data_IF_840109556965
#
_entry.id   IF_840109556965
#
_cell.length_a   1.000
_cell.length_b   1.000
_cell.length_c   1.000
_cell.angle_alpha   90.00
_cell.angle_beta   90.00
_cell.angle_gamma   90.00
#
_symmetry.space_group_name_H-M   'P 1'
#
loop_
_entity.id
_entity.type
_entity.pdbx_description
1 polymer ?
#
# COMPACT_ATOMS: atom_id res chain seq x y z
N UNK A 1 3.78 15.99 -1.32
CA UNK A 1 5.00 15.82 -1.42
C UNK A 1 5.05 14.53 -1.78
N UNK A 2 4.57 12.86 -0.55
CA UNK A 2 4.35 12.00 -1.05
C UNK A 2 3.65 11.50 -2.79
N UNK A 3 2.14 11.84 -2.69
CA UNK A 3 1.46 11.93 -3.88
C UNK A 3 2.03 12.40 -5.24
N UNK A 4 3.13 13.49 -5.44
CA UNK A 4 3.97 13.98 -6.36
C UNK A 4 4.99 12.99 -6.73
N UNK A 5 5.47 12.41 -5.68
CA UNK A 5 6.28 11.25 -6.19
C UNK A 5 5.60 9.89 -6.65
N UNK A 6 4.93 9.86 -6.13
CA UNK A 6 3.71 8.59 -6.76
C UNK A 6 3.93 8.62 -7.90
N UNK A 7 3.25 9.99 -8.52
CA UNK A 7 3.12 10.47 -10.00
C UNK A 7 4.32 10.54 -10.81
N UNK A 8 5.21 10.71 -10.28
CA UNK A 8 6.77 10.75 -10.71
C UNK A 8 7.46 9.08 -10.76
N UNK A 9 7.49 8.46 -9.77
CA UNK A 9 8.11 7.44 -9.58
C UNK A 9 7.13 6.40 -9.48
N UNK A 10 6.91 5.33 -10.21
CA UNK A 10 6.11 4.40 -9.92
C UNK A 10 7.17 3.11 -8.89
N UNK A 11 7.26 2.78 -7.56
CA UNK A 11 7.77 2.01 -7.06
C UNK A 11 7.70 0.66 -7.06
N UNK A 12 6.87 0.57 -7.21
CA UNK A 12 5.69 -0.97 -7.39
C UNK A 12 6.14 -1.62 -8.86
N UNK A 13 6.44 -0.99 -9.71
CA UNK A 13 7.57 -1.44 -10.93
C UNK A 13 8.37 -2.16 -10.93
N UNK A 14 9.17 -1.87 -9.78
CA UNK A 14 10.31 -2.19 -9.59
C UNK A 14 10.42 -3.26 -8.04
N UNK A 15 9.44 -3.40 -7.79
CA UNK A 15 9.22 -4.41 -6.44
C UNK A 15 10.03 -3.12 -5.03
N UNK A 16 10.24 -2.20 -5.02
CA UNK A 16 10.06 -1.35 -4.03
C UNK A 16 9.09 -1.07 -2.93
N UNK A 17 9.22 -1.27 -1.73
CA UNK A 17 8.10 -0.24 -0.90
C UNK A 17 8.09 0.83 -0.79
N UNK A 18 6.63 1.47 -0.57
CA UNK A 18 5.95 2.67 -1.55
C UNK A 18 6.60 3.51 0.21
N UNK A 19 7.07 2.50 1.48
CA UNK A 19 7.89 3.75 2.76
C UNK A 19 8.96 4.45 2.00
N UNK A 20 9.79 4.45 0.78
CA UNK A 20 10.51 4.45 0.33
C UNK A 20 10.34 5.74 -0.22
N UNK A 21 9.10 6.43 -0.27
CA UNK A 21 8.62 7.75 -1.00
C UNK A 21 8.06 8.58 0.52
N UNK A 22 8.08 8.16 1.67
CA UNK A 22 7.18 8.30 2.43
C UNK A 22 8.82 8.78 3.71
N UNK A 23 8.85 8.60 3.68
CA UNK A 23 10.51 9.05 4.43
C UNK A 23 10.50 10.14 3.64
N UNK A 24 11.30 10.70 2.83
CA UNK A 24 12.00 11.64 1.87
C UNK A 24 10.39 12.83 1.91
N UNK A 25 9.33 12.29 1.80
CA UNK A 25 8.03 13.31 1.90
C UNK A 25 8.21 13.77 3.38
N UNK A 26 8.20 13.18 4.78
CA UNK A 26 7.98 13.52 6.05
C UNK A 26 9.13 14.55 6.35
N UNK A 27 10.55 14.46 5.36
CA UNK A 27 11.32 15.26 6.02
C UNK A 27 11.20 16.58 4.90
N UNK A 28 10.67 16.70 3.61
CA UNK A 28 10.27 17.83 2.78
C UNK A 28 8.89 18.09 3.59
N UNK A 29 7.98 18.15 4.27
CA UNK A 29 7.15 17.98 4.66
C UNK A 29 7.34 19.06 6.24
N UNK A 30 7.86 18.23 6.69
CA UNK A 30 8.65 18.84 7.94
C UNK A 30 9.28 20.62 8.10
N UNK A 31 10.10 20.28 7.50
CA UNK A 31 11.22 21.00 6.76
C UNK A 31 10.41 21.96 6.41
N UNK A 32 9.58 22.08 5.43
CA UNK A 32 9.01 23.28 4.64
C UNK A 32 7.68 23.88 5.76
N UNK A 33 7.09 22.99 6.73
CA UNK A 33 6.87 23.49 8.10
C UNK A 33 7.45 24.20 9.12
N UNK A 34 8.94 24.18 9.40
CA UNK A 34 9.45 24.90 10.21
C UNK A 34 10.17 25.92 9.33
N UNK A 35 9.56 26.22 8.53
CA UNK A 35 10.44 26.90 7.23
C UNK A 35 12.35 26.90 7.14
N UNK A 36 12.51 25.81 7.06
CA UNK A 36 14.01 25.97 6.98
C UNK A 36 14.61 26.06 5.47
N UNK A 37 16.01 26.95 5.93
CA UNK A 37 16.55 26.98 4.19
C UNK A 37 16.51 25.21 3.17
N UNK A 38 16.24 25.98 2.01
CA UNK A 38 16.33 24.73 0.93
C UNK A 38 17.41 23.78 1.06
N UNK A 39 18.09 24.32 1.28
CA UNK A 39 19.67 23.49 0.92
C UNK A 39 19.58 22.50 2.66
N UNK A 40 18.95 22.42 4.04
CA UNK A 40 18.48 21.75 5.22
C UNK A 40 17.72 20.70 4.54
N UNK A 41 16.38 21.44 3.91
CA UNK A 41 16.00 20.32 3.45
C UNK A 41 16.05 19.50 2.56
N UNK A 42 16.64 19.95 1.47
CA UNK A 42 17.50 18.49 0.51
C UNK A 42 18.54 17.85 1.30
N UNK A 43 19.09 18.28 2.56
CA UNK A 43 20.00 17.36 2.94
C UNK A 43 19.07 15.97 3.97
N UNK A 44 17.74 16.47 4.60
CA UNK A 44 17.39 15.86 5.68
C UNK A 44 16.41 14.56 4.51
N UNK A 45 16.13 15.40 2.90
CA UNK A 45 15.55 14.45 2.00
C UNK A 45 16.29 13.49 1.72
N UNK A 46 17.75 13.60 1.15
CA UNK A 46 18.37 12.62 1.36
C UNK A 46 18.79 11.40 2.28
N UNK A 47 19.09 12.18 3.24
CA UNK A 47 19.29 10.91 4.64
C UNK A 47 18.15 10.31 4.85
N UNK A 48 16.35 10.54 4.84
CA UNK A 48 15.87 9.94 4.91
C UNK A 48 15.11 9.09 3.60
N UNK A 49 15.85 9.40 2.56
CA UNK A 49 15.85 8.47 1.52
C UNK A 49 16.24 7.07 1.76
N UNK A 50 17.60 7.23 1.88
CA UNK A 50 18.86 6.39 2.76
C UNK A 50 18.54 5.44 2.55
N UNK A 51 17.55 5.83 3.90
CA UNK A 51 17.40 4.80 5.30
C UNK A 51 16.13 4.02 4.97
N UNK A 52 15.00 5.05 4.36
CA UNK A 52 14.08 3.95 3.64
C UNK A 52 13.60 3.43 2.40
N UNK A 53 14.62 3.12 1.91
CA UNK A 53 14.32 2.43 0.91
C UNK A 53 14.52 0.89 0.79
N UNK A 54 13.40 0.00 0.59
CA UNK A 54 13.44 -1.67 1.40
C UNK A 54 12.54 -2.21 0.47
N UNK A 55 12.57 -3.32 -0.26
CA UNK A 55 11.78 -4.12 -0.74
C UNK A 55 10.24 -4.79 -0.70
N UNK A 56 9.17 -4.78 -1.26
CA UNK A 56 8.31 -5.54 -1.04
C UNK A 56 7.68 -6.32 -0.55
N UNK A 57 9.39 -7.35 -0.21
CA UNK A 57 9.37 -8.98 0.60
C UNK A 57 8.07 -8.56 1.40
N UNK A 58 8.31 -7.54 2.48
CA UNK A 58 7.33 -7.55 3.72
C UNK A 58 5.72 -6.99 3.39
N UNK A 59 5.97 -7.68 1.84
CA UNK A 59 3.98 -7.52 1.94
C UNK A 59 3.82 -8.80 1.08
N UNK A 60 4.49 -9.89 0.62
CA UNK A 60 4.10 -11.14 0.42
C UNK A 60 4.64 -11.88 1.22
N UNK A 61 3.63 -13.84 1.15
CA UNK A 61 3.73 -14.84 2.03
C UNK A 61 2.64 -14.42 3.19
N UNK A 62 3.72 -14.96 4.24
CA UNK A 62 2.58 -14.48 5.43
C UNK A 62 3.11 -13.08 5.60
N UNK A 63 2.52 -12.67 6.05
CA UNK A 63 2.76 -10.82 5.79
C UNK A 63 2.35 -10.47 7.72
N UNK A 64 3.59 -10.10 8.38
CA UNK A 64 3.58 -9.83 9.27
C UNK A 64 2.94 -8.39 10.22
N UNK A 65 2.76 -8.43 11.46
CA UNK A 65 2.37 -7.08 12.10
C UNK A 65 3.49 -5.82 11.97
N UNK A 66 4.46 -6.07 11.35
CA UNK A 66 5.96 -4.71 11.32
C UNK A 66 4.68 -4.45 9.56
N UNK A 67 4.57 -4.40 9.17
CA UNK A 67 3.78 -4.27 7.58
C UNK A 67 3.23 -2.46 8.32
N UNK A 68 2.17 -2.91 9.50
CA UNK A 68 1.52 -1.82 10.30
C UNK A 68 2.22 -0.38 10.70
N UNK A 69 3.42 -0.85 10.62
CA UNK A 69 4.51 0.03 11.62
C UNK A 69 5.64 0.54 11.01
N UNK A 70 5.71 -0.08 9.54
CA UNK A 70 7.16 -0.12 8.71
C UNK A 70 6.85 2.06 8.55
N UNK A 71 5.40 1.99 7.80
CA UNK A 71 5.25 3.52 7.32
C UNK A 71 5.26 4.63 8.64
N UNK A 72 5.03 4.07 9.84
CA UNK A 72 5.21 5.09 11.12
C UNK A 72 7.23 5.37 11.43
N UNK A 73 7.44 4.14 11.30
CA UNK A 73 9.06 4.03 11.65
C UNK A 73 9.33 5.22 10.40
N UNK A 74 9.19 4.98 8.97
CA UNK A 74 9.75 5.52 7.80
C UNK A 74 9.45 7.06 8.35
N UNK A 75 8.13 7.39 8.72
CA UNK A 75 7.90 8.64 9.41
C UNK A 75 9.45 9.54 10.52
N UNK A 76 9.43 8.38 11.58
CA UNK A 76 10.11 8.64 12.28
C UNK A 76 11.64 8.67 11.59
N UNK A 77 11.77 8.12 10.44
CA UNK A 77 13.41 8.40 10.55
C UNK A 77 13.21 10.00 9.69
N UNK A 78 12.44 10.37 8.70
CA UNK A 78 12.09 11.44 7.97
C UNK A 78 11.91 12.72 9.06
N UNK A 79 11.75 12.59 10.12
CA UNK A 79 11.21 13.71 11.54
C UNK A 79 13.03 13.32 12.01
N UNK A 80 14.04 12.76 12.24
CA UNK A 80 15.00 12.28 12.55
C UNK A 80 15.98 13.16 11.67
N UNK A 81 15.81 12.55 10.69
CA UNK A 81 16.65 13.15 9.35
C UNK A 81 16.73 14.95 9.38
N UNK A 82 15.19 15.17 9.70
CA UNK A 82 15.47 17.07 9.35
C UNK A 82 16.06 17.66 11.09
N UNK A 83 16.37 16.62 11.99
CA UNK A 83 16.68 17.09 13.47
C UNK A 83 18.31 16.99 12.67
N UNK A 84 18.93 16.39 12.50
CA UNK A 84 20.15 15.73 11.90
C UNK A 84 20.86 17.14 11.11
N UNK A 85 19.57 17.03 10.09
CA UNK A 85 20.25 18.70 8.96
C UNK A 85 20.12 19.78 9.86
N UNK A 86 19.27 19.77 10.66
CA UNK A 86 19.30 21.10 11.43
C UNK A 86 20.58 21.83 12.33
N UNK A 87 21.14 20.18 12.55
CA UNK A 87 22.25 20.33 13.03
C UNK A 87 23.52 20.58 12.35
N UNK A 88 23.30 20.54 11.29
CA UNK A 88 24.43 20.94 10.26
C UNK A 88 25.02 19.39 9.86
N UNK A 89 24.49 17.89 9.58
CA UNK A 89 24.47 16.87 9.57
C UNK A 89 24.36 16.63 8.06
N UNK A 90 25.74 16.24 7.45
CA UNK A 90 25.52 16.53 5.56
C UNK A 90 24.80 14.74 5.10
N UNK A 91 24.34 15.12 4.18
CA UNK A 91 24.00 13.78 3.48
C UNK A 91 24.33 13.29 2.61
N UNK A 92 24.37 11.74 2.44
CA UNK A 92 24.94 11.01 1.09
C UNK A 92 24.10 11.37 -0.04
N UNK A 93 24.98 12.64 -0.84
CA UNK A 93 24.47 13.17 -1.78
C UNK A 93 25.29 13.67 -2.95
N UNK A 94 24.69 12.89 -4.52
CA UNK A 94 22.91 12.73 -4.36
C UNK A 94 22.47 11.51 -4.35
N UNK A 95 21.75 10.79 -3.35
CA UNK A 95 21.06 9.65 -3.01
C UNK A 95 19.86 9.43 -4.31
N UNK A 96 19.40 10.17 -4.71
CA UNK A 96 18.44 9.78 -5.97
C UNK A 96 19.28 9.75 -7.33
N UNK A 97 20.30 10.31 -7.64
CA UNK A 97 21.16 10.59 -8.71
C UNK A 97 22.36 10.10 -8.41
N UNK A 98 23.31 9.82 -9.60
CA UNK A 98 24.69 9.35 -9.52
C UNK A 98 24.75 7.81 -9.98
N UNK A 99 26.13 7.55 -10.19
CA UNK A 99 26.46 5.98 -10.54
C UNK A 99 25.89 4.58 -9.49
N UNK A 100 25.40 5.26 -8.46
CA UNK A 100 25.36 4.32 -7.90
C UNK A 100 24.02 4.22 -6.56
N UNK A 101 23.69 5.28 -7.39
CA UNK A 101 22.18 6.08 -6.75
C UNK A 101 20.69 4.95 -6.82
N UNK A 102 19.60 5.54 -6.23
CA UNK A 102 18.67 4.79 -6.27
C UNK A 102 18.20 4.49 -7.47
N UNK A 103 18.30 5.71 -8.07
CA UNK A 103 17.49 5.85 -9.86
C UNK A 103 18.86 4.53 -10.52
N UNK A 104 19.63 4.56 -10.31
CA UNK A 104 20.73 3.77 -11.21
C UNK A 104 20.54 2.93 -11.22
N UNK A 105 20.31 2.16 -9.69
CA UNK A 105 20.48 0.60 -8.95
C UNK A 105 19.05 -0.11 -8.50
N UNK A 106 18.15 0.47 -8.25
CA UNK A 106 17.00 0.05 -8.16
C UNK A 106 15.72 0.17 -8.53
N UNK A 107 15.82 1.80 -9.61
CA UNK A 107 14.92 1.88 -10.37
C UNK A 107 15.12 1.61 -11.91
N UNK A 108 14.82 2.03 -12.85
CA UNK A 108 15.01 2.02 -14.22
C UNK A 108 16.43 2.32 -14.88
N UNK A 109 17.59 2.63 -13.93
CA UNK A 109 18.55 2.35 -14.69
C UNK A 109 19.28 3.52 -14.31
N UNK A 110 20.52 3.98 -14.92
CA UNK A 110 21.64 5.45 -14.35
C UNK A 110 21.51 6.52 -15.39
N UNK A 111 20.83 6.27 -16.54
CA UNK A 111 19.90 6.90 -17.97
C UNK A 111 18.70 7.36 -17.59
N UNK A 112 17.63 6.68 -16.83
CA UNK A 112 16.65 7.34 -16.58
C UNK A 112 16.58 8.24 -16.02
N UNK A 113 15.63 9.43 -16.18
CA UNK A 113 14.93 10.80 -15.45
C UNK A 113 13.47 10.48 -15.68
N UNK A 114 13.49 11.17 -14.23
CA UNK A 114 12.52 11.06 -13.35
C UNK A 114 11.36 12.56 -13.75
N UNK A 115 10.48 12.90 -13.72
CA UNK A 115 9.81 13.99 -13.79
C UNK A 115 8.92 13.76 -12.72
N UNK A 116 9.26 15.00 -11.77
CA UNK A 116 7.78 14.20 -10.38
C UNK A 116 7.29 16.05 -10.55
N UNK A 117 5.60 15.98 -10.73
CA UNK A 117 4.99 17.64 -10.42
C UNK A 117 5.13 17.91 -9.06
N UNK A 118 6.07 18.28 -8.58
CA UNK A 118 6.19 19.54 -7.89
C UNK A 118 5.67 20.84 -7.75
N UNK A 119 5.08 21.34 -6.95
CA UNK A 119 4.33 22.47 -6.53
C UNK A 119 5.25 23.88 -6.68
N UNK A 120 4.27 24.72 -7.96
CA UNK A 120 5.75 25.84 -8.01
C UNK A 120 5.97 27.34 -6.83
N UNK A 121 6.96 27.80 -6.74
CA UNK A 121 7.06 28.92 -5.98
C UNK A 121 5.94 29.85 -5.83
N UNK A 122 5.03 29.69 -4.46
CA UNK A 122 3.52 30.03 -4.25
C UNK A 122 2.10 29.34 -5.01
N UNK A 123 2.67 28.45 -5.61
CA UNK A 123 1.26 27.73 -5.81
C UNK A 123 0.68 26.61 -4.43
N UNK A 124 -0.35 26.86 -4.27
CA UNK A 124 -0.90 25.80 -2.98
C UNK A 124 -0.14 24.78 -2.99
N UNK A 125 -0.61 23.66 -1.99
CA UNK A 125 0.12 22.39 -1.78
C UNK A 125 -0.98 21.71 -1.92
N UNK A 126 -2.00 21.49 -2.61
CA UNK A 126 -3.56 20.80 -2.58
C UNK A 126 -3.47 19.06 -2.97
N UNK A 127 -1.68 18.94 -3.08
CA UNK A 127 -2.17 17.51 -3.74
C UNK A 127 -2.71 16.19 -2.60
N UNK A 128 -2.58 16.76 -1.65
CA UNK A 128 -3.09 15.79 -0.45
C UNK A 128 -4.80 15.32 -1.09
N UNK A 129 -5.83 16.46 -0.87
CA UNK A 129 -7.16 16.10 -1.72
C UNK A 129 -7.02 15.27 -3.08
N UNK A 130 -6.18 14.91 -3.72
CA UNK A 130 -6.34 13.83 -4.09
C UNK A 130 -6.22 12.37 -4.06
N UNK A 131 -6.49 12.39 -2.95
CA UNK A 131 -6.31 11.14 -2.20
C UNK A 131 -7.21 10.65 -1.56
N UNK A 132 -7.56 9.42 -1.48
CA UNK A 132 -9.62 8.47 -0.68
C UNK A 132 -8.68 8.08 0.71
N UNK A 133 -9.39 8.15 1.55
CA UNK A 133 -9.76 7.37 2.76
C UNK A 133 -10.19 6.38 2.48
N UNK A 134 -9.58 5.34 3.33
CA UNK A 134 -10.65 3.73 3.31
C UNK A 134 -11.77 3.83 4.77
N UNK A 135 -12.76 3.44 4.32
CA UNK A 135 -13.75 3.45 5.58
C UNK A 135 -13.80 1.85 6.12
N UNK A 136 -13.16 1.40 5.45
CA UNK A 136 -13.57 -0.28 6.17
C UNK A 136 -11.35 -0.36 6.54
N UNK A 137 -11.56 -1.04 7.67
CA UNK A 137 -10.04 -1.83 7.83
C UNK A 137 -9.42 -2.72 6.97
N UNK A 138 -9.38 -2.45 5.97
CA UNK A 138 -8.82 -3.94 4.97
C UNK A 138 -8.03 -2.95 3.84
N UNK A 139 -8.08 -3.77 2.52
CA UNK A 139 -7.02 -3.54 1.65
C UNK A 139 -7.64 -2.55 0.50
N UNK A 140 -6.87 -1.30 0.30
CA UNK A 140 -7.46 -0.73 -0.65
C UNK A 140 -8.64 -0.79 -1.94
N UNK A 141 -7.74 -2.12 -2.96
CA UNK A 141 -8.46 -2.07 -3.69
C UNK A 141 -10.22 -3.32 -3.60
N UNK A 142 -10.15 -3.39 -1.82
CA UNK A 142 -11.47 -4.01 -1.48
C UNK A 142 -12.53 -3.59 -1.04
N UNK A 143 -12.36 -1.95 -0.54
CA UNK A 143 -13.22 -0.93 0.04
C UNK A 143 -14.74 -1.38 -0.79
N UNK A 144 -14.77 -0.60 -2.19
CA UNK A 144 -16.19 -1.02 -2.89
C UNK A 144 -16.91 -2.51 -2.99
N UNK A 145 -15.71 -3.40 -3.05
CA UNK A 145 -16.25 -5.04 -2.95
C UNK A 145 -17.08 -5.38 -1.86
N UNK A 146 -16.42 -4.85 -0.32
CA UNK A 146 -17.30 -5.22 0.89
C UNK A 146 -18.85 -4.53 0.79
N UNK A 147 -18.92 -2.94 0.12
CA UNK A 147 -20.21 -2.28 0.06
C UNK A 147 -21.27 -3.38 -0.92
N UNK A 148 -20.45 -4.35 -1.78
CA UNK A 148 -21.16 -4.44 -3.31
C UNK A 148 -21.12 -5.92 -2.16
N UNK A 149 -20.65 -6.85 -1.58
CA UNK A 149 -20.90 -7.75 -0.62
C UNK A 149 -22.13 -7.35 0.28
N UNK A 150 -22.02 -6.47 0.95
CA UNK A 150 -22.92 -6.16 1.83
C UNK A 150 -24.57 -5.87 1.16
N UNK A 151 -24.32 -5.03 -0.18
CA UNK A 151 -25.59 -5.05 -0.95
C UNK A 151 -25.86 -6.44 -1.54
N UNK A 152 -25.49 -7.43 -2.33
CA UNK A 152 -25.36 -8.95 -2.35
C UNK A 152 -25.99 -9.97 -1.47
N UNK A 153 -25.23 -9.88 0.15
CA UNK A 153 -26.77 -10.03 1.35
C UNK A 153 -28.03 -10.13 1.75
N UNK A 154 -28.27 -8.89 1.13
CA UNK A 154 -29.27 -8.24 1.20
C UNK A 154 -30.69 -8.70 0.32
N UNK A 155 -29.99 -9.15 -0.97
CA UNK A 155 -30.65 -9.71 -2.18
C UNK A 155 -30.85 -11.29 -1.96
N UNK A 156 -29.94 -11.98 -1.31
CA UNK A 156 -30.00 -13.50 -1.33
C UNK A 156 -30.22 -13.97 -0.37
N UNK A 157 -31.66 -15.07 -0.27
CA UNK A 157 -32.47 -15.59 0.51
C UNK A 157 -31.51 -16.73 1.22
N UNK A 158 -30.72 -17.46 0.48
CA UNK A 158 -29.79 -18.37 1.23
C UNK A 158 -28.54 -18.06 0.45
N UNK A 159 -27.31 -17.85 1.30
CA UNK A 159 -25.77 -18.00 1.01
C UNK A 159 -25.53 -19.56 0.29
N UNK A 160 -26.36 -20.58 1.17
CA UNK A 160 -25.76 -21.76 0.94
C UNK A 160 -26.39 -22.33 -0.56
N UNK A 161 -27.18 -21.31 -1.67
CA UNK A 161 -27.49 -22.11 -2.66
C UNK A 161 -26.11 -21.10 -3.86
N UNK A 162 -25.25 -20.52 -3.25
CA UNK A 162 -24.21 -20.28 -3.93
C UNK A 162 -23.56 -21.03 -4.55
N UNK A 163 -23.32 -21.60 -5.70
CA UNK A 163 -22.52 -21.95 -6.87
C UNK A 163 -21.33 -21.36 -7.25
N UNK A 164 -21.27 -20.41 -7.67
CA UNK A 164 -20.15 -19.49 -7.75
C UNK A 164 -19.90 -18.42 -7.45
N UNK A 165 -18.69 -17.46 -7.11
CA UNK A 165 -18.61 -16.04 -7.30
C UNK A 165 -17.77 -16.21 -8.29
N UNK A 166 -17.83 -14.82 -9.47
CA UNK A 166 -17.04 -13.86 -10.38
C UNK A 166 -16.95 -12.77 -10.25
N UNK A 167 -15.48 -12.49 -9.59
CA UNK A 167 -15.32 -10.85 -9.53
C UNK A 167 -14.50 -10.39 -10.24
N UNK A 168 -15.31 -9.06 -11.06
CA UNK A 168 -14.32 -8.97 -12.44
C UNK A 168 -13.56 -7.54 -11.72
N UNK A 169 -12.44 -7.72 -11.84
CA UNK A 169 -11.91 -6.38 -11.02
C UNK A 169 -10.75 -6.13 -12.62
N UNK A 170 -9.71 -4.66 -11.83
CA UNK A 170 -8.50 -4.66 -12.50
C UNK A 170 -7.48 -5.35 -12.93
N UNK A 171 -6.74 -5.38 -13.58
CA UNK A 171 -5.30 -6.41 -13.19
C UNK A 171 -4.87 -6.08 -11.97
N UNK A 172 -4.45 -4.70 -12.06
CA UNK A 172 -3.65 -4.25 -10.52
C UNK A 172 -4.42 -5.03 -9.67
N UNK A 173 -5.54 -4.88 -9.18
CA UNK A 173 -6.17 -5.62 -8.11
C UNK A 173 -6.25 -7.27 -8.15
N UNK A 174 -6.21 -7.85 -9.11
CA UNK A 174 -6.06 -8.90 -9.26
C UNK A 174 -4.67 -9.54 -8.96
N UNK A 175 -4.15 -8.66 -9.71
CA UNK A 175 -2.24 -9.05 -9.53
C UNK A 175 -2.42 -8.79 -7.80
N UNK A 176 -2.36 -8.05 -7.19
CA UNK A 176 -1.71 -7.73 -5.52
C UNK A 176 -2.70 -8.31 -4.81
N UNK A 177 -4.04 -8.49 -4.94
CA UNK A 177 -4.49 -8.95 -3.58
C UNK A 177 -5.46 -10.40 -4.26
N UNK A 178 -5.63 -10.35 -5.02
CA UNK A 178 -6.12 -11.95 -6.09
C UNK A 178 -5.42 -12.75 -6.14
N UNK A 179 -5.97 -14.20 -7.18
CA UNK A 179 -5.44 -15.04 -6.74
C UNK A 179 -3.97 -14.66 -8.13
N UNK A 180 -4.11 -13.96 -9.18
CA UNK A 180 -2.73 -13.08 -9.76
C UNK A 180 -1.93 -13.29 -9.00
N UNK A 181 -1.97 -12.46 -7.64
CA UNK A 181 -0.72 -12.27 -6.68
C UNK A 181 0.46 -13.66 -6.80
N UNK A 182 -0.56 -14.85 -6.62
CA UNK A 182 0.36 -16.29 -6.75
C UNK A 182 1.54 -16.28 -5.35
N UNK A 183 0.14 -16.02 -4.29
CA UNK A 183 0.38 -15.86 -3.05
C UNK A 183 -0.05 -16.65 -2.03
N UNK A 184 -0.16 -18.12 -1.76
CA UNK A 184 -0.86 -19.47 -1.38
C UNK A 184 -1.25 -19.02 0.11
N UNK A 185 -1.02 -18.26 0.82
CA UNK A 185 -0.91 -17.63 2.03
C UNK A 185 -2.09 -16.72 2.25
N UNK A 186 -2.71 -16.08 0.54
CA UNK A 186 -3.94 -15.63 0.99
C UNK A 186 -4.66 -16.35 0.92
N UNK A 187 -5.05 -17.46 0.25
CA UNK A 187 -6.12 -18.80 0.36
C UNK A 187 -6.06 -19.87 1.50
N UNK A 188 -4.91 -19.34 3.06
CA UNK A 188 -4.91 -20.07 4.01
C UNK A 188 -5.67 -19.06 5.28
N UNK A 189 -6.90 -19.71 5.75
CA UNK A 189 -7.12 -19.61 6.67
C UNK A 189 -6.75 -19.17 7.85
N UNK A 190 -5.47 -19.41 8.34
CA UNK A 190 -4.81 -19.50 9.72
C UNK A 190 -3.77 -18.17 9.33
N UNK A 191 -3.60 -17.92 8.34
CA UNK A 191 -2.52 -17.00 7.69
C UNK A 191 -3.04 -15.90 8.84
N UNK A 192 -2.03 -15.09 8.86
CA UNK A 192 -2.15 -13.83 9.45
C UNK A 192 -3.01 -12.66 9.70
N UNK A 193 -3.86 -12.31 10.09
CA UNK A 193 -4.49 -10.48 9.93
C UNK A 193 -4.12 -10.32 8.89
N UNK A 194 -2.75 -9.90 8.90
CA UNK A 194 -2.51 -8.79 7.74
C UNK A 194 -2.51 -9.20 6.34
N UNK A 195 -2.20 -10.91 6.26
CA UNK A 195 -2.03 -11.98 4.94
C UNK A 195 -3.75 -11.65 4.73
N UNK A 196 -4.71 -11.84 5.60
CA UNK A 196 -6.14 -12.05 5.38
C UNK A 196 -6.87 -10.50 4.98
N UNK A 197 -5.79 -9.65 5.07
CA UNK A 197 -6.60 -8.03 4.71
C UNK A 197 -5.84 -7.98 3.28
N UNK A 198 -5.42 -8.75 2.80
CA UNK A 198 -4.89 -8.67 1.47
C UNK A 198 -5.10 -9.86 0.87
N UNK A 199 -6.33 -10.47 1.23
CA UNK A 199 -7.12 -11.29 0.33
C UNK A 199 -8.37 -11.08 0.16
N UNK A 200 -8.62 -10.49 -1.09
CA UNK A 200 -10.25 -10.46 -1.84
C UNK A 200 -11.21 -11.73 -1.62
N UNK A 201 -10.78 -12.81 -1.75
CA UNK A 201 -11.34 -13.87 -1.56
C UNK A 201 -12.12 -13.80 0.15
N UNK A 202 -11.00 -13.29 1.12
CA UNK A 202 -10.91 -13.75 2.06
C UNK A 202 -12.09 -12.57 2.39
N UNK A 203 -12.01 -11.34 2.45
CA UNK A 203 -12.36 -9.85 2.56
C UNK A 203 -14.00 -10.21 1.96
N UNK A 204 -14.03 -10.45 0.70
CA UNK A 204 -15.62 -10.39 0.02
C UNK A 204 -16.42 -11.40 0.88
N UNK A 205 -16.07 -12.94 1.11
CA UNK A 205 -16.71 -14.18 1.43
C UNK A 205 -17.35 -14.03 3.17
N UNK A 206 -16.32 -12.78 4.01
CA UNK A 206 -16.92 -12.31 5.14
C UNK A 206 -17.40 -11.27 5.54
N UNK A 207 -17.81 -10.27 4.46
CA UNK A 207 -18.64 -8.95 4.49
C UNK A 207 -19.77 -10.02 3.51
N UNK A 208 -19.80 -10.83 2.79
CA UNK A 208 -20.94 -10.90 1.92
C UNK A 208 -22.01 -12.40 3.63
N UNK A 209 -20.90 -13.27 4.00
CA UNK A 209 -21.66 -13.57 5.06
C UNK A 209 -22.15 -12.72 5.86
N UNK A 210 -21.50 -11.60 6.73
CA UNK A 210 -21.83 -11.04 7.91
C UNK A 210 -22.65 -9.63 7.77
N UNK A 211 -22.70 -9.72 6.66
CA UNK A 211 -23.22 -8.38 5.68
C UNK A 211 -22.64 -6.71 6.84
N UNK A 212 -21.50 -7.43 6.88
CA UNK A 212 -20.73 -6.22 7.82
C UNK A 212 -19.10 -5.82 7.64
N UNK A 213 -19.05 -5.29 7.69
CA UNK A 213 -17.10 -5.22 8.30
C UNK A 213 -16.61 -5.12 9.34
N UNK A 214 -15.96 -5.58 10.00
CA UNK A 214 -15.52 -4.95 11.25
C UNK A 214 -13.91 -5.38 11.69
N UNK A 215 -13.25 -4.21 12.04
CA UNK A 215 -11.90 -4.29 12.21
C UNK A 215 -11.24 -5.59 12.84
N UNK A 216 -11.83 -5.64 14.13
CA UNK A 216 -11.18 -6.62 14.70
C UNK A 216 -12.02 -8.04 14.62
N UNK A 217 -13.24 -8.26 14.76
CA UNK A 217 -14.14 -9.12 14.60
C UNK A 217 -14.30 -9.98 13.18
N UNK A 218 -14.25 -9.29 11.97
CA UNK A 218 -13.71 -9.53 10.50
C UNK A 218 -12.40 -10.53 10.79
N UNK A 219 -11.74 -10.41 11.78
CA UNK A 219 -10.32 -11.08 11.17
C UNK A 219 -9.94 -12.24 12.33
N UNK A 220 -10.81 -12.65 13.40
CA UNK A 220 -10.51 -13.68 14.96
C UNK A 220 -10.72 -14.82 13.82
N UNK A 221 -9.93 -15.35 14.64
CA UNK A 221 -9.23 -17.41 13.84
C UNK A 221 -10.21 -17.41 13.70
N UNK A 222 -11.35 -17.57 14.90
CA UNK A 222 -12.51 -18.88 14.64
C UNK A 222 -13.33 -17.87 13.71
N UNK A 223 -13.58 -16.83 12.82
CA UNK A 223 -13.98 -16.09 12.35
C UNK A 223 -13.50 -16.66 10.52
N UNK A 224 -12.17 -16.68 10.40
CA UNK A 224 -11.45 -17.09 9.43
C UNK A 224 -11.76 -18.42 9.20
N UNK A 225 -12.23 -19.50 10.14
CA UNK A 225 -11.90 -21.17 10.15
C UNK A 225 -13.28 -20.99 10.02
N UNK A 226 -14.45 -20.01 9.53
CA UNK A 226 -15.63 -20.72 9.55
C UNK A 226 -15.79 -21.84 8.44
N UNK A 227 -16.04 -23.19 8.36
CA UNK A 227 -16.29 -23.47 6.96
C UNK A 227 -17.14 -23.00 5.71
N UNK A 228 -18.22 -22.47 5.93
CA UNK A 228 -18.71 -21.35 5.14
C UNK A 228 -17.69 -20.41 4.73
N UNK A 229 -17.13 -19.51 5.22
CA UNK A 229 -16.22 -18.87 4.47
C UNK A 229 -14.78 -19.60 3.71
N UNK A 230 -14.68 -20.55 4.68
CA UNK A 230 -13.57 -21.40 3.75
C UNK A 230 -14.08 -21.74 2.26
N UNK A 231 -15.24 -22.48 2.44
CA UNK A 231 -15.99 -22.94 0.74
C UNK A 231 -16.10 -21.43 0.06
N UNK A 232 -16.51 -20.63 0.58
CA UNK A 232 -17.14 -19.00 -0.38
C UNK A 232 -15.65 -18.86 -0.69
N UNK A 233 -14.78 -18.54 0.22
CA UNK A 233 -13.12 -18.12 -0.44
C UNK A 233 -12.80 -18.58 -1.26
N UNK A 234 -12.58 -20.17 -1.11
CA UNK A 234 -11.56 -20.73 -1.93
C UNK A 234 -12.05 -21.50 -3.00
N UNK A 235 -13.36 -22.14 -2.75
CA UNK A 235 -14.01 -22.92 -3.57
C UNK A 235 -15.02 -22.57 -4.82
N UNK A 236 -15.60 -21.27 -4.36
CA UNK A 236 -16.66 -20.86 -4.78
C UNK A 236 -15.92 -19.28 -6.21
N UNK A 237 -15.37 -18.81 -5.31
CA UNK A 237 -14.39 -17.89 -6.19
C UNK A 237 -13.34 -17.56 -6.81
N UNK A 238 -13.95 -17.01 -8.11
CA UNK A 238 -12.63 -16.90 -9.51
C UNK A 238 -12.62 -15.61 -9.60
N UNK A 239 -11.54 -14.90 -9.92
CA UNK A 239 -11.15 -13.75 -10.36
C UNK A 239 -10.71 -13.88 -11.57
N UNK A 240 -11.45 -13.79 -12.99
CA UNK A 240 -11.24 -13.30 -14.28
C UNK A 240 -10.51 -12.05 -14.12
N UNK A 241 -9.56 -11.85 -14.93
CA UNK A 241 -8.71 -10.53 -15.53
C UNK A 241 -9.77 -10.15 -16.46
N UNK A 242 -10.45 -9.09 -16.17
CA UNK A 242 -10.51 -8.14 -17.76
C UNK A 242 -9.42 -7.49 -18.27
N UNK A 243 -9.66 -7.59 -19.38
CA UNK A 243 -8.15 -7.33 -19.90
C UNK A 243 -8.03 -5.68 -20.19
N UNK A 244 -6.97 -5.18 -19.91
CA UNK A 244 -6.67 -3.44 -20.04
C UNK A 244 -7.62 -3.19 -21.45
N UNK A 245 -8.14 -2.50 -21.31
CA UNK A 245 -8.70 -0.91 -21.58
C UNK A 245 -8.18 0.00 -21.96
#
# INVERSE_FOLDING_TARGET
MQVNLVKGICLHKHKVDHIAHLGPSVAAGLGTMLNLKTETIYQAVQQALHVTVSTRQSRKGEISSWKAFAPAHAGKLGIEAVDRAMRGEGAPSPIYEGEDSVIARILDGKKALYKVPLPKKNQEKKAILETYTKEYSAEYQAQALIDLAKKLNRKLDNLNDIKKIDIYTSHHTHYVIGTGANDPQKMDPKSSRETLDHSIMYIFAVALEDADWHHIKSYTKSRAARKSTITVSYTHLTLPTIGEV
#
